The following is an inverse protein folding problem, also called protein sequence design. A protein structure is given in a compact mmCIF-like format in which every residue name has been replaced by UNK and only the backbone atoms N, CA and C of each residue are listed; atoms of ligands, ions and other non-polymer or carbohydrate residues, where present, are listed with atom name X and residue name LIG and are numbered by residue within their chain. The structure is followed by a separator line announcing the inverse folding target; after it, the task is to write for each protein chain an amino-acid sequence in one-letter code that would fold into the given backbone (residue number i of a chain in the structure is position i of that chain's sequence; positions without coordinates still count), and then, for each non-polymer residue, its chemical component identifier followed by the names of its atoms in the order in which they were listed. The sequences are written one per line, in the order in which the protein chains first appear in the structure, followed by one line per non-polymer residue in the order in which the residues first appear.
data_IF_534725910761
#
_entry.id   IF_534725910761
#
_cell.length_a   1.000
_cell.length_b   1.000
_cell.length_c   1.000
_cell.angle_alpha   90.00
_cell.angle_beta   90.00
_cell.angle_gamma   90.00
#
_symmetry.space_group_name_H-M   'P 1'
#
loop_
_entity.id
_entity.type
_entity.pdbx_description
1 polymer ?
#
# COMPACT_ATOMS: atom_id res chain seq x y z
N UNK A 1 -26.23 -8.47 -30.12
CA UNK A 1 -27.05 -10.36 -30.32
C UNK A 1 -26.29 -10.22 -31.51
N UNK A 2 -25.88 -11.20 -31.98
CA UNK A 2 -25.66 -11.50 -34.01
C UNK A 2 -25.78 -12.87 -33.93
N UNK A 3 -26.92 -13.16 -34.72
CA UNK A 3 -27.32 -14.60 -34.89
C UNK A 3 -26.74 -14.70 -36.31
N UNK A 4 -25.83 -16.19 -36.35
CA UNK A 4 -24.95 -16.33 -37.41
C UNK A 4 -26.27 -17.68 -38.18
N UNK A 5 -25.96 -17.75 -39.37
CA UNK A 5 -27.29 -18.77 -40.07
C UNK A 5 -26.84 -20.23 -39.84
N UNK A 6 -26.23 -20.83 -38.78
CA UNK A 6 -25.90 -21.78 -38.80
C UNK A 6 -26.35 -22.15 -37.09
N UNK A 7 -27.01 -21.49 -36.35
CA UNK A 7 -28.03 -21.53 -35.20
C UNK A 7 -26.91 -21.69 -33.74
N UNK A 8 -25.61 -21.38 -34.27
CA UNK A 8 -24.64 -20.85 -32.70
C UNK A 8 -24.73 -19.37 -32.18
N UNK A 9 -25.39 -19.97 -31.00
CA UNK A 9 -25.58 -18.68 -30.01
C UNK A 9 -24.22 -18.32 -29.27
N UNK A 10 -23.03 -17.21 -30.46
CA UNK A 10 -22.50 -16.49 -29.07
C UNK A 10 -23.01 -15.85 -28.31
N UNK A 11 -22.88 -15.98 -26.81
CA UNK A 11 -22.93 -15.04 -25.77
C UNK A 11 -21.57 -14.10 -25.93
N UNK A 12 -21.10 -13.11 -26.62
CA UNK A 12 -20.31 -12.47 -25.89
C UNK A 12 -20.86 -11.50 -24.82
N UNK A 13 -20.90 -12.02 -23.71
CA UNK A 13 -20.75 -11.13 -23.00
C UNK A 13 -19.65 -10.05 -22.82
N UNK A 14 -20.12 -9.26 -23.44
CA UNK A 14 -19.10 -7.86 -22.83
C UNK A 14 -19.57 -7.72 -21.83
N UNK A 15 -18.95 -7.67 -20.14
CA UNK A 15 -18.87 -7.28 -19.35
C UNK A 15 -18.99 -5.77 -19.68
N UNK A 16 -20.03 -4.72 -19.38
CA UNK A 16 -19.53 -3.73 -18.98
C UNK A 16 -19.49 -3.28 -17.52
N UNK A 17 -18.40 -3.20 -16.96
CA UNK A 17 -17.91 -3.38 -15.70
C UNK A 17 -18.93 -2.36 -15.19
N UNK A 18 -19.29 -2.66 -14.25
CA UNK A 18 -20.22 -2.35 -13.36
C UNK A 18 -19.70 -1.49 -12.53
N UNK A 19 -19.83 -0.33 -12.98
CA UNK A 19 -19.17 0.75 -12.64
C UNK A 19 -20.10 1.98 -11.40
N UNK A 20 -20.60 0.84 -10.81
CA UNK A 20 -21.57 0.88 -9.18
C UNK A 20 -20.98 -0.28 -7.81
N UNK A 21 -19.95 -1.15 -8.39
CA UNK A 21 -19.56 -1.79 -7.13
C UNK A 21 -18.25 -0.59 -6.49
N UNK A 22 -18.53 -0.02 -5.50
CA UNK A 22 -17.55 0.44 -4.87
C UNK A 22 -16.52 -0.98 -4.49
N UNK A 23 -15.78 -1.58 -5.33
CA UNK A 23 -14.34 -2.65 -5.41
C UNK A 23 -13.67 -2.06 -4.77
N UNK A 24 -13.19 -2.81 -3.45
CA UNK A 24 -11.58 -2.93 -3.11
C UNK A 24 -10.75 -3.18 -4.13
N UNK A 25 -9.97 -1.92 -4.29
CA UNK A 25 -9.03 -1.94 -5.43
C UNK A 25 -8.28 -3.19 -5.24
N UNK A 26 -7.66 -4.07 -6.34
CA UNK A 26 -7.13 -5.06 -6.33
C UNK A 26 -5.72 -5.33 -6.91
N UNK A 27 -4.91 -5.52 -6.68
CA UNK A 27 -3.42 -5.64 -7.94
C UNK A 27 -3.71 -6.52 -8.95
N UNK A 28 -3.79 -5.87 -9.74
CA UNK A 28 -4.10 -6.92 -11.25
C UNK A 28 -2.92 -8.73 -11.00
N UNK A 29 -1.34 -8.22 -10.92
CA UNK A 29 -0.37 -8.81 -11.00
C UNK A 29 0.63 -8.30 -10.71
N UNK A 30 1.29 -9.23 -8.92
CA UNK A 30 2.54 -8.95 -8.31
C UNK A 30 3.61 -10.16 -8.79
N UNK A 31 4.82 -9.84 -8.76
CA UNK A 31 6.14 -10.56 -9.56
C UNK A 31 6.77 -10.22 -8.63
N UNK A 32 7.27 -11.01 -7.81
CA UNK A 32 8.44 -11.31 -6.90
C UNK A 32 10.21 -10.97 -7.13
N UNK A 33 10.61 -9.75 -7.84
CA UNK A 33 11.49 -9.80 -8.88
C UNK A 33 12.83 -10.55 -7.95
N UNK A 34 13.06 -9.84 -6.57
CA UNK A 34 14.38 -10.44 -5.71
C UNK A 34 13.53 -10.50 -4.76
N UNK A 35 14.18 -11.76 -3.98
CA UNK A 35 13.77 -12.34 -2.52
C UNK A 35 15.31 -12.83 -2.22
N UNK A 36 16.13 -11.81 -1.29
CA UNK A 36 17.29 -11.98 -1.24
C UNK A 36 18.23 -12.29 -2.24
N UNK A 37 19.29 -13.15 -2.42
CA UNK A 37 20.62 -13.48 -3.39
C UNK A 37 19.33 -14.35 -4.77
N UNK A 38 18.36 -14.89 -4.74
CA UNK A 38 17.26 -15.53 -5.30
C UNK A 38 16.34 -14.97 -5.86
N UNK A 39 15.86 -15.01 -7.44
CA UNK A 39 15.03 -14.87 -8.19
C UNK A 39 14.09 -15.79 -7.77
N UNK A 40 12.84 -15.54 -7.12
CA UNK A 40 11.82 -16.73 -6.62
C UNK A 40 10.84 -17.14 -7.90
N UNK A 41 10.36 -18.22 -8.03
CA UNK A 41 9.26 -18.11 -8.95
C UNK A 41 8.08 -17.54 -9.39
N UNK A 42 7.74 -17.15 -10.14
CA UNK A 42 6.84 -16.09 -10.46
C UNK A 42 5.74 -16.30 -9.73
N UNK A 43 5.25 -17.65 -8.84
CA UNK A 43 4.06 -18.16 -8.36
C UNK A 43 4.40 -18.28 -6.22
N UNK A 44 5.35 -17.73 -6.06
CA UNK A 44 5.87 -17.81 -4.79
C UNK A 44 5.41 -17.07 -3.95
N UNK A 45 5.13 -18.04 -3.04
CA UNK A 45 4.82 -16.60 -1.16
C UNK A 45 5.52 -16.51 -0.73
N UNK A 46 5.97 -15.44 -0.70
CA UNK A 46 6.84 -14.47 0.46
C UNK A 46 6.38 -14.34 2.03
N UNK A 47 7.21 -14.23 2.77
CA UNK A 47 6.50 -13.94 4.08
C UNK A 47 8.20 -13.51 4.79
N UNK A 48 7.72 -12.28 5.45
CA UNK A 48 8.55 -11.38 6.59
C UNK A 48 8.52 -12.00 7.89
N UNK A 49 8.88 -11.91 8.98
CA UNK A 49 8.65 -11.97 9.63
C UNK A 49 9.77 -11.83 10.99
N UNK A 50 9.19 -11.11 12.08
CA UNK A 50 10.25 -11.37 13.05
C UNK A 50 9.95 -11.76 14.26
N UNK A 51 10.53 -13.12 14.97
CA UNK A 51 10.59 -13.16 15.90
C UNK A 51 11.96 -13.45 17.21
N UNK A 52 11.31 -12.86 18.63
CA UNK A 52 12.91 -12.93 19.12
C UNK A 52 13.75 -12.11 18.71
N UNK A 53 14.12 -10.86 17.99
CA UNK A 53 14.91 -10.15 17.99
C UNK A 53 15.43 -10.80 16.09
N UNK A 54 15.55 -12.22 15.88
CA UNK A 54 15.73 -12.76 15.29
C UNK A 54 14.61 -12.37 13.60
N UNK A 55 14.87 -12.19 12.44
CA UNK A 55 13.58 -11.90 11.43
C UNK A 55 14.57 -13.19 10.13
N UNK A 56 13.15 -13.70 9.88
CA UNK A 56 13.44 -14.92 9.00
C UNK A 56 12.90 -14.43 7.61
N UNK A 57 12.75 -15.05 6.40
CA UNK A 57 12.10 -14.48 4.94
C UNK A 57 12.22 -16.16 4.70
N UNK A 58 10.72 -16.48 4.32
CA UNK A 58 10.25 -17.30 4.34
C UNK A 58 9.96 -17.57 2.55
N UNK A 59 10.55 -18.54 1.71
CA UNK A 59 10.21 -18.45 0.43
C UNK A 59 9.00 -19.73 -0.13
N UNK A 60 7.60 -19.49 -0.39
CA UNK A 60 7.63 -21.07 -0.65
C UNK A 60 7.15 -20.86 -2.11
N UNK A 61 7.64 -21.59 -3.29
CA UNK A 61 7.71 -21.99 -4.38
C UNK A 61 6.84 -23.03 -4.72
N UNK A 62 6.27 -23.59 -3.50
CA UNK A 62 5.07 -24.70 -4.28
C UNK A 62 5.60 -26.22 -4.33
N UNK A 63 6.67 -25.97 -4.67
CA UNK A 63 7.53 -27.34 -4.62
C UNK A 63 9.24 -27.45 -3.80
N UNK A 64 9.10 -26.14 -3.44
CA UNK A 64 10.35 -25.77 -2.42
C UNK A 64 9.95 -24.83 -1.26
N UNK A 65 10.40 -25.36 -0.45
CA UNK A 65 9.99 -23.72 0.77
C UNK A 65 11.57 -23.88 1.55
N UNK A 66 11.72 -22.64 1.82
CA UNK A 66 13.22 -21.98 2.22
C UNK A 66 12.87 -21.17 3.22
N UNK A 67 13.61 -21.11 4.30
CA UNK A 67 13.75 -20.37 5.12
C UNK A 67 15.24 -19.89 5.72
N UNK A 68 14.90 -18.57 5.16
CA UNK A 68 16.67 -17.80 5.30
C UNK A 68 16.88 -16.82 6.76
N UNK A 69 17.58 -16.83 7.28
CA UNK A 69 18.03 -15.54 8.39
C UNK A 69 18.65 -14.73 7.58
N UNK A 70 17.76 -13.72 7.82
CA UNK A 70 17.90 -12.03 6.97
C UNK A 70 18.10 -10.78 8.21
N UNK A 71 18.52 -11.27 9.78
CA UNK A 71 18.56 -10.22 10.90
C UNK A 71 19.84 -8.94 10.52
N UNK A 72 20.50 -9.47 9.61
CA UNK A 72 21.86 -8.61 9.40
C UNK A 72 22.10 -7.92 7.78
N UNK A 73 21.06 -8.01 7.30
CA UNK A 73 20.97 -7.89 6.01
C UNK A 73 20.71 -6.15 5.85
N UNK A 74 21.76 -5.24 5.15
CA UNK A 74 21.70 -3.97 4.76
C UNK A 74 21.22 -4.10 3.65
N UNK A 75 20.47 -4.66 2.57
CA UNK A 75 20.16 -4.19 1.35
C UNK A 75 18.47 -4.53 1.07
N UNK A 76 18.07 -4.15 0.00
CA UNK A 76 16.80 -4.17 0.06
C UNK A 76 16.10 -5.88 -0.26
N UNK A 77 15.21 -6.40 0.77
CA UNK A 77 15.10 -7.69 0.30
C UNK A 77 14.27 -8.38 -0.44
N UNK A 78 13.05 -7.61 -0.97
CA UNK A 78 12.37 -8.00 -1.55
C UNK A 78 12.02 -7.07 -2.74
N UNK A 79 11.94 -7.12 -3.90
CA UNK A 79 11.83 -6.27 -5.14
C UNK A 79 10.33 -7.04 -5.63
N UNK A 80 9.50 -6.00 -5.76
CA UNK A 80 7.75 -6.34 -6.37
C UNK A 80 7.63 -5.51 -7.46
N UNK A 81 7.40 -6.19 -8.24
CA UNK A 81 7.06 -5.20 -9.88
C UNK A 81 5.02 -5.36 -10.63
N UNK A 82 4.65 -4.74 -10.21
CA UNK A 82 3.33 -4.84 -11.08
C UNK A 82 3.39 -4.50 -12.24
N UNK A 83 2.83 -5.07 -13.55
CA UNK A 83 2.77 -4.91 -14.54
C UNK A 83 1.88 -4.07 -15.81
N UNK A 84 0.53 -3.42 -14.89
CA UNK A 84 0.10 -2.07 -15.53
C UNK A 84 0.51 -1.17 -16.09
N UNK A 85 1.45 -0.42 -14.91
CA UNK A 85 2.39 0.30 -15.19
C UNK A 85 3.61 0.52 -14.85
N UNK A 86 4.05 -0.84 -14.61
CA UNK A 86 5.75 -0.48 -13.68
C UNK A 86 5.70 0.00 -13.09
N UNK A 87 4.72 -0.06 -11.87
CA UNK A 87 5.34 0.18 -10.51
C UNK A 87 5.78 -0.97 -9.47
N UNK A 88 6.88 -0.58 -8.88
CA UNK A 88 7.66 -0.80 -8.30
C UNK A 88 7.56 -0.31 -6.72
N UNK A 89 7.58 -1.38 -5.68
CA UNK A 89 7.27 -1.85 -4.04
C UNK A 89 8.91 -2.73 -4.06
N UNK A 90 9.55 -1.61 -3.16
CA UNK A 90 10.90 -2.56 -2.39
C UNK A 90 10.31 -2.84 -0.75
N UNK A 91 10.45 -3.84 -0.38
CA UNK A 91 10.27 -4.31 1.08
C UNK A 91 12.16 -4.49 1.59
N UNK A 92 12.25 -3.64 3.04
CA UNK A 92 12.98 -3.90 3.51
C UNK A 92 13.05 -4.33 5.25
N UNK A 93 14.26 -3.82 5.64
CA UNK A 93 14.12 -3.56 6.94
C UNK A 93 14.50 -2.33 7.40
N UNK A 94 14.07 -1.63 8.24
CA UNK A 94 14.69 0.23 8.90
C UNK A 94 14.52 -0.07 10.21
N UNK A 95 15.37 -0.65 11.09
CA UNK A 95 15.44 -0.60 12.26
C UNK A 95 15.17 -2.09 13.26
N UNK A 96 13.96 -1.79 13.89
CA UNK A 96 12.86 -2.72 14.09
C UNK A 96 11.58 -2.84 13.18
N UNK A 97 11.53 -2.28 12.50
CA UNK A 97 10.20 -2.07 11.84
C UNK A 97 10.80 -2.84 9.66
N UNK A 98 9.70 -3.42 9.47
CA UNK A 98 9.55 -4.02 8.32
C UNK A 98 9.17 -2.45 7.15
N UNK A 99 9.91 -1.94 6.12
CA UNK A 99 10.07 -0.81 5.49
C UNK A 99 9.12 -1.23 3.61
N UNK A 100 8.48 -0.93 3.40
CA UNK A 100 7.71 -0.41 2.18
C UNK A 100 8.19 0.47 1.28
N UNK A 101 8.88 0.54 0.16
CA UNK A 101 9.28 2.09 0.01
C UNK A 101 8.49 1.52 -1.33
N UNK A 102 8.25 3.02 -2.37
CA UNK A 102 7.74 3.35 -3.60
C UNK A 102 7.66 4.39 -3.71
N UNK A 103 8.53 4.75 -5.09
CA UNK A 103 9.15 6.42 -5.62
C UNK A 103 8.94 7.08 -4.31
N UNK A 104 9.88 6.63 -2.95
CA UNK A 104 10.28 7.57 -2.00
C UNK A 104 9.59 7.54 -0.82
N UNK A 105 8.38 7.08 -1.20
CA UNK A 105 7.46 7.12 0.07
C UNK A 105 7.88 5.68 0.64
N UNK A 106 8.28 5.65 2.24
CA UNK A 106 8.49 4.51 2.90
C UNK A 106 7.58 4.44 4.02
N UNK A 107 6.62 3.46 4.12
CA UNK A 107 5.61 2.99 5.09
C UNK A 107 6.80 2.05 5.84
N UNK A 108 6.71 2.21 7.24
CA UNK A 108 6.61 1.33 7.91
C UNK A 108 5.86 0.44 9.05
N UNK A 109 5.73 -0.76 9.38
CA UNK A 109 5.20 -1.34 10.01
C UNK A 109 5.65 -2.36 10.67
N UNK A 110 5.21 -3.01 12.27
CA UNK A 110 6.19 -3.81 12.86
C UNK A 110 5.50 -5.10 12.58
N UNK A 111 4.47 -5.47 11.59
CA UNK A 111 3.60 -6.56 10.90
C UNK A 111 4.25 -6.98 10.18
N UNK A 112 4.01 -9.05 10.86
CA UNK A 112 4.43 -9.40 9.14
C UNK A 112 4.34 -9.10 7.88
N UNK A 113 5.21 -9.23 6.98
CA UNK A 113 4.70 -9.02 5.65
C UNK A 113 4.52 -10.13 5.05
N UNK A 114 3.70 -10.36 3.87
CA UNK A 114 3.38 -11.76 3.00
C UNK A 114 2.95 -11.24 1.79
N UNK A 115 3.87 -11.45 1.07
CA UNK A 115 3.94 -11.17 -0.34
C UNK A 115 3.46 -12.37 -1.42
N UNK A 116 2.13 -12.39 -2.06
CA UNK A 116 1.49 -14.13 -2.98
C UNK A 116 1.71 -13.47 -4.17
N UNK A 117 2.78 -13.86 -4.96
CA UNK A 117 2.72 -13.75 -6.43
C UNK A 117 1.53 -14.49 -7.48
N UNK A 118 1.34 -15.26 -6.39
CA UNK A 118 0.50 -16.46 -7.02
C UNK A 118 -1.13 -15.63 -7.43
N UNK A 119 -1.65 -15.07 -6.51
CA UNK A 119 -2.92 -14.02 -5.92
C UNK A 119 -2.77 -12.52 -6.21
N UNK A 120 -1.44 -12.06 -6.44
CA UNK A 120 -1.52 -10.73 -6.41
C UNK A 120 -1.98 -9.85 -4.90
N UNK A 121 -1.35 -10.55 -4.02
CA UNK A 121 -1.97 -10.32 -2.86
C UNK A 121 -0.67 -9.60 -2.41
N UNK A 122 -0.30 -8.33 -1.69
CA UNK A 122 0.28 -8.27 -0.59
C UNK A 122 -0.44 -7.25 0.80
N UNK A 123 0.10 -8.39 1.90
CA UNK A 123 -0.64 -8.53 3.25
C UNK A 123 0.15 -8.33 3.96
N UNK A 124 -0.64 -7.44 5.34
CA UNK A 124 0.24 -7.59 6.64
C UNK A 124 -0.55 -9.02 7.87
N UNK A 125 -0.03 -9.70 8.31
CA UNK A 125 -0.46 -9.72 9.75
C UNK A 125 -0.96 -9.17 11.17
N UNK A 126 -1.73 -8.89 11.26
CA UNK A 126 -2.24 -8.26 12.33
C UNK A 126 -2.64 -8.76 13.26
N UNK A 127 -3.27 -7.99 14.37
CA UNK A 127 -3.85 -8.68 15.63
C UNK A 127 -4.95 -8.96 15.64
N UNK A 128 -5.85 -8.86 14.42
CA UNK A 128 -7.14 -9.10 14.07
C UNK A 128 -6.90 -10.20 12.74
N UNK A 129 -5.87 -10.43 12.09
CA UNK A 129 -5.81 -11.45 11.30
C UNK A 129 -4.99 -10.91 10.16
N UNK A 130 -5.17 -11.51 9.02
CA UNK A 130 -4.52 -11.18 7.71
C UNK A 130 -5.19 -10.17 7.26
N UNK A 131 -4.63 -8.84 6.63
CA UNK A 131 -4.88 -7.96 6.54
C UNK A 131 -4.49 -7.44 4.87
N UNK A 132 -5.11 -6.98 3.51
CA UNK A 132 -4.64 -6.98 2.63
C UNK A 132 -4.14 -4.97 2.68
N UNK A 133 -2.97 -4.98 1.94
CA UNK A 133 -2.57 -3.79 1.77
C UNK A 133 -2.73 -3.96 0.33
N UNK A 134 -3.70 -3.38 -0.47
CA UNK A 134 -4.15 -3.06 -1.61
C UNK A 134 -3.86 -1.66 -2.36
N UNK A 135 -3.31 -0.74 -1.75
CA UNK A 135 -2.94 0.78 -2.05
C UNK A 135 -1.66 0.57 -1.50
N UNK A 136 -1.06 0.64 -2.44
CA UNK A 136 0.65 1.38 -1.92
C UNK A 136 0.86 2.57 -1.32
N UNK A 137 2.24 2.86 -0.71
CA UNK A 137 2.49 3.86 0.03
C UNK A 137 2.10 5.37 -0.73
N UNK A 138 2.50 5.08 -1.87
CA UNK A 138 2.80 6.19 -2.58
C UNK A 138 1.23 6.51 -3.30
N UNK A 139 0.59 5.74 -3.58
CA UNK A 139 -1.10 5.48 -3.70
C UNK A 139 -1.42 6.51 -2.63
N UNK A 140 -1.31 6.30 -1.41
CA UNK A 140 -2.17 6.35 -0.62
C UNK A 140 -1.68 7.80 -0.17
N UNK A 141 -0.74 8.67 -0.28
CA UNK A 141 -0.17 9.42 -0.17
C UNK A 141 -0.93 10.65 -1.79
N UNK A 142 -1.02 9.83 -2.58
CA UNK A 142 -1.77 10.99 -3.98
C UNK A 142 -2.82 11.06 -3.42
N UNK A 143 -3.36 10.01 -2.85
CA UNK A 143 -5.04 9.95 -2.41
C UNK A 143 -5.49 11.23 -1.60
N UNK A 144 -4.24 11.36 -0.57
CA UNK A 144 -4.16 12.30 0.83
C UNK A 144 -4.07 13.75 -0.39
N UNK A 145 -3.22 13.63 -0.95
CA UNK A 145 -2.70 15.12 -1.91
C UNK A 145 -3.94 15.47 -2.92
N UNK A 146 -4.51 15.00 -3.52
CA UNK A 146 -5.92 14.81 -4.40
C UNK A 146 -6.95 15.37 -3.61
N UNK A 147 -7.10 15.26 -2.22
CA UNK A 147 -8.04 15.79 -1.59
C UNK A 147 -8.13 17.52 -1.19
N UNK A 148 -6.69 17.70 -1.36
CA UNK A 148 -6.57 19.26 -0.91
C UNK A 148 -6.42 19.74 0.49
N UNK A 149 -6.49 18.43 1.59
CA UNK A 149 -6.75 18.60 2.79
C UNK A 149 -5.32 19.19 3.34
N UNK A 150 -4.05 18.29 2.67
CA UNK A 150 -2.88 18.78 2.60
C UNK A 150 -2.45 18.84 1.83
N UNK A 151 -1.09 19.80 1.30
CA UNK A 151 -0.57 20.08 0.11
C UNK A 151 0.95 19.84 0.43
N UNK A 152 1.59 19.73 1.61
CA UNK A 152 3.10 19.64 1.45
C UNK A 152 3.02 18.27 2.46
N UNK A 153 3.90 17.32 2.33
CA UNK A 153 4.53 16.37 3.20
C UNK A 153 5.34 16.81 3.74
N UNK A 154 5.38 16.43 5.30
CA UNK A 154 6.69 16.85 6.11
C UNK A 154 7.69 15.63 5.93
N UNK A 155 7.25 14.54 6.00
CA UNK A 155 7.80 13.69 6.45
C UNK A 155 7.89 12.32 5.27
N UNK A 156 8.51 11.91 4.13
CA UNK A 156 7.77 10.53 3.49
C UNK A 156 7.72 9.36 3.99
N UNK A 157 8.28 8.98 5.68
CA UNK A 157 8.16 7.84 6.66
C UNK A 157 7.00 8.11 6.99
N UNK A 158 6.25 7.16 6.25
CA UNK A 158 4.68 7.02 7.09
C UNK A 158 4.44 5.38 7.68
N UNK A 159 3.33 5.58 8.82
CA UNK A 159 3.31 4.40 9.76
C UNK A 159 2.03 3.38 9.39
N UNK A 160 2.59 2.36 8.89
CA UNK A 160 1.18 1.83 9.08
C UNK A 160 0.63 1.18 10.14
N UNK A 161 -0.59 1.30 10.88
CA UNK A 161 -1.07 0.91 11.81
C UNK A 161 -2.31 -0.25 11.70
N UNK A 162 -2.77 -1.03 13.03
CA UNK A 162 -4.08 -1.41 12.99
C UNK A 162 -4.66 -0.30 14.10
N UNK A 163 -5.84 0.14 13.42
CA UNK A 163 -6.54 0.82 14.59
C UNK A 163 -8.49 0.28 13.94
N UNK A 164 -9.36 0.48 15.07
CA UNK A 164 -10.74 -0.49 15.03
C UNK A 164 -10.28 -1.40 14.06
N UNK A 165 -9.71 -2.57 13.98
CA UNK A 165 -9.62 -3.59 13.16
C UNK A 165 -9.88 -3.15 11.48
N UNK A 166 -8.95 -1.96 11.56
CA UNK A 166 -8.33 -1.44 10.37
C UNK A 166 -7.48 -1.04 10.01
N UNK A 167 -7.02 -1.88 8.61
CA UNK A 167 -5.25 -1.72 8.51
C UNK A 167 -5.47 0.01 7.66
N UNK A 168 -4.48 0.89 8.77
CA UNK A 168 -4.18 2.15 8.27
C UNK A 168 -2.77 2.57 7.99
N UNK A 169 -2.69 3.65 6.82
CA UNK A 169 -1.83 4.74 7.13
C UNK A 169 -2.13 6.12 7.57
N UNK A 170 -1.17 6.19 8.40
CA UNK A 170 -0.73 7.56 9.12
C UNK A 170 0.19 8.26 8.34
N UNK A 171 -0.15 9.56 7.67
CA UNK A 171 0.61 10.76 7.25
C UNK A 171 0.76 11.76 7.68
N UNK A 172 2.14 12.02 7.97
CA UNK A 172 1.93 13.72 8.36
C UNK A 172 2.33 14.81 7.36
N UNK A 173 1.43 15.78 7.43
CA UNK A 173 1.52 16.74 6.12
C UNK A 173 1.31 18.22 6.75
N UNK A 174 1.06 18.81 6.41
CA UNK A 174 0.74 20.14 6.27
C UNK A 174 -0.13 20.60 5.28
N UNK A 175 -1.19 21.06 5.96
CA UNK A 175 -1.77 23.01 4.71
C UNK A 175 -0.97 24.17 5.14
N UNK A 176 -0.39 24.03 3.80
CA UNK A 176 0.29 25.78 3.70
C UNK A 176 -0.57 26.26 3.02
N UNK A 177 -1.18 27.66 3.33
CA UNK A 177 -1.27 28.80 2.57
C UNK A 177 -1.10 29.93 3.00
N UNK A 178 -1.06 31.28 1.92
CA UNK A 178 -0.28 32.25 1.47
C UNK A 178 -1.70 33.09 1.89
N UNK A 179 -1.22 34.09 3.16
CA UNK A 179 -2.16 35.32 3.45
C UNK A 179 -1.73 36.33 3.00
N UNK A 180 -2.68 36.64 1.45
CA UNK A 180 -2.57 37.97 0.99
C UNK A 180 -1.50 38.34 -0.03
N UNK A 181 -0.62 37.52 -0.16
CA UNK A 181 0.84 37.50 -1.34
C UNK A 181 2.04 37.75 0.35
N UNK A 182 1.98 37.87 1.40
CA UNK A 182 2.95 38.58 2.81
C UNK A 182 3.59 36.54 3.42
N UNK A 183 2.85 36.36 3.83
CA UNK A 183 2.92 35.28 4.59
C UNK A 183 2.48 33.63 4.42
N UNK A 184 3.43 32.74 4.48
CA UNK A 184 2.80 31.28 4.86
C UNK A 184 2.24 30.60 5.84
N UNK A 185 0.97 30.43 6.04
CA UNK A 185 0.90 29.49 7.47
C UNK A 185 0.42 28.34 7.27
N UNK A 186 1.01 27.59 8.09
CA UNK A 186 1.12 25.87 8.07
C UNK A 186 0.43 25.46 9.09
N UNK A 187 -0.56 24.47 9.11
CA UNK A 187 -1.66 23.76 9.44
C UNK A 187 -1.13 22.33 9.49
N UNK A 188 -0.17 21.88 10.73
CA UNK A 188 0.08 20.24 10.93
C UNK A 188 -1.28 19.45 10.75
N UNK A 189 -1.43 18.22 9.91
CA UNK A 189 -2.17 17.62 9.67
C UNK A 189 -1.75 15.99 9.86
N UNK A 190 -2.44 15.43 10.57
CA UNK A 190 -2.56 13.65 10.97
C UNK A 190 -3.43 13.37 10.01
N UNK A 191 -3.13 12.60 9.08
CA UNK A 191 -4.26 11.94 8.26
C UNK A 191 -4.04 10.20 8.03
N UNK A 192 -5.40 9.66 8.30
CA UNK A 192 -5.52 8.12 8.88
C UNK A 192 -6.27 7.29 7.13
N UNK A 193 -5.37 7.05 6.88
CA UNK A 193 -6.02 6.79 5.56
C UNK A 193 -6.30 5.08 5.33
N UNK A 194 -7.07 4.61 4.75
CA UNK A 194 -7.57 3.10 4.66
C UNK A 194 -6.28 2.29 3.33
N UNK A 195 -5.36 1.46 3.69
CA UNK A 195 -4.77 0.88 3.49
C UNK A 195 -5.26 -0.40 2.33
N UNK A 196 -6.68 -0.79 2.60
CA UNK A 196 -7.04 -1.48 1.37
C UNK A 196 -8.23 -0.92 0.34
N UNK A 197 -8.58 0.61 1.02
CA UNK A 197 -9.43 1.45 -0.10
C UNK A 197 -8.81 2.94 -0.33
N UNK A 198 -7.82 3.38 0.60
CA UNK A 198 -7.04 4.63 -0.03
C UNK A 198 -7.89 5.67 0.79
N UNK A 199 -8.91 5.49 1.07
CA UNK A 199 -10.30 6.43 2.21
C UNK A 199 -9.42 7.12 3.08
N UNK A 200 -9.87 8.45 3.11
CA UNK A 200 -9.25 9.23 4.25
C UNK A 200 -10.38 8.89 5.35
N UNK A 201 -10.16 7.77 6.34
CA UNK A 201 -10.79 7.23 7.68
C UNK A 201 -11.06 8.76 8.53
N UNK A 202 -9.93 9.01 9.01
CA UNK A 202 -9.78 10.08 9.69
C UNK A 202 -9.20 11.30 9.46
N UNK A 203 -9.16 12.55 10.09
CA UNK A 203 -8.03 13.38 10.26
C UNK A 203 -7.83 14.15 11.80
N UNK A 204 -6.51 14.11 12.14
CA UNK A 204 -6.47 14.90 12.28
C UNK A 204 -5.70 16.22 12.71
N UNK A 205 -6.36 17.60 13.66
CA UNK A 205 -5.93 18.72 12.66
C UNK A 205 -6.62 20.01 13.76
N UNK A 206 -6.10 21.20 14.21
CA UNK A 206 -6.47 22.02 15.44
C UNK A 206 -7.94 22.40 14.75
N UNK A 207 -8.96 21.96 16.28
CA UNK A 207 -10.12 22.31 15.63
C UNK A 207 -11.03 23.78 15.12
N UNK A 208 -10.22 24.72 15.41
CA UNK A 208 -10.74 26.01 13.85
C UNK A 208 -10.50 25.96 13.19
N UNK A 209 -9.67 24.83 12.70
CA UNK A 209 -9.31 24.66 11.09
C UNK A 209 -10.43 23.61 10.56
N UNK A 210 -10.87 22.95 11.31
CA UNK A 210 -12.40 21.93 10.95
C UNK A 210 -13.22 22.52 10.71
N UNK A 211 -13.72 23.62 11.27
CA UNK A 211 -14.81 24.62 10.85
C UNK A 211 -14.45 25.76 9.82
N UNK A 212 -13.27 25.58 9.44
CA UNK A 212 -12.71 27.02 8.97
C UNK A 212 -12.34 26.30 7.78
N UNK A 213 -12.08 25.15 7.15
CA UNK A 213 -11.87 24.69 5.98
C UNK A 213 -12.37 24.76 4.41
N UNK A 214 -13.64 25.32 4.72
CA UNK A 214 -14.08 25.59 3.67
C UNK A 214 -13.68 27.22 3.08
N UNK A 215 -12.98 28.01 3.92
CA UNK A 215 -12.09 29.24 3.26
C UNK A 215 -11.09 29.12 2.46
N UNK A 216 -10.23 27.91 2.66
CA UNK A 216 -8.86 27.32 2.69
C UNK A 216 -9.20 26.28 1.27
N UNK A 217 -9.99 25.66 0.80
CA UNK A 217 -10.61 24.93 -0.81
C UNK A 217 -10.03 25.67 -1.64
#
# INVERSE_FOLDING_TARGET
MVVKNDGEVTWNVLSEEDNLALDIPTHSYLEVKKAAEVAPSPTSVVTLSRQNGKISLLVDSGNERRELDVTNWQEDLLEIEERAETQKLKVGIEGEKFSLEQEGIIALTSFPVTVDSKTANLSVQTSSGQKFLSIFPREAVDALLRTKLVNKIVNPRIEVVEENRQLQYVVAGEKVFNILGLLDYSIPITSYISASTGEILSIDSPTWFKYMKFLFV
#
